data_IF_162395934364
#
_entry.id   IF_162395934364
#
_cell.length_a   1.000
_cell.length_b   1.000
_cell.length_c   1.000
_cell.angle_alpha   90.00
_cell.angle_beta   90.00
_cell.angle_gamma   90.00
#
_symmetry.space_group_name_H-M   'P 1'
#
loop_
_entity.id
_entity.type
_entity.pdbx_description
1 polymer ?
#
# COMPACT_ATOMS: atom_id res chain seq x y z
N UNK A 1 -16.10 -6.41 -17.27
CA UNK A 1 -16.19 -5.62 -16.55
C UNK A 1 -15.12 -4.33 -16.62
N UNK A 2 -13.95 -5.14 -15.96
CA UNK A 2 -12.70 -3.54 -16.06
C UNK A 2 -12.50 -3.15 -16.76
N UNK A 3 -12.80 -3.99 -18.42
CA UNK A 3 -12.74 -2.88 -19.82
C UNK A 3 -13.55 -1.83 -19.61
N UNK A 4 -14.75 -2.21 -19.69
CA UNK A 4 -15.76 -0.88 -19.63
C UNK A 4 -15.43 -0.20 -18.99
N UNK A 5 -15.35 -0.40 -17.50
CA UNK A 5 -15.05 0.31 -16.51
C UNK A 5 -13.86 1.67 -16.94
N UNK A 6 -13.17 1.33 -17.53
CA UNK A 6 -11.70 1.80 -17.67
C UNK A 6 -12.09 3.01 -19.12
N UNK A 7 -12.84 2.19 -19.99
CA UNK A 7 -13.46 2.61 -21.21
C UNK A 7 -14.20 4.23 -20.82
N UNK A 8 -15.36 4.14 -19.92
CA UNK A 8 -16.08 5.06 -18.84
C UNK A 8 -15.59 5.71 -18.01
N UNK A 9 -14.10 5.90 -17.97
CA UNK A 9 -13.52 6.65 -17.36
C UNK A 9 -13.01 6.25 -15.80
N UNK A 10 -13.17 5.31 -15.22
CA UNK A 10 -13.30 4.99 -13.79
C UNK A 10 -12.03 4.50 -13.78
N UNK A 11 -11.27 4.86 -12.39
CA UNK A 11 -10.57 4.38 -11.92
C UNK A 11 -10.41 3.10 -11.11
N UNK A 12 -9.14 2.07 -11.70
CA UNK A 12 -9.57 0.58 -11.06
C UNK A 12 -8.74 0.30 -9.96
N UNK A 13 -9.42 -0.18 -9.04
CA UNK A 13 -8.73 -1.27 -7.87
C UNK A 13 -8.69 -2.58 -7.98
N UNK A 14 -8.10 -3.57 -7.57
CA UNK A 14 -8.41 -4.71 -7.01
C UNK A 14 -8.19 -5.26 -6.52
N UNK A 15 -8.79 -6.41 -5.46
CA UNK A 15 -8.28 -7.04 -4.39
C UNK A 15 -7.80 -7.87 -4.65
N UNK A 16 -6.20 -8.59 -4.45
CA UNK A 16 -5.59 -9.75 -4.64
C UNK A 16 -4.95 -10.23 -3.22
N UNK A 17 -5.58 -11.87 -3.28
CA UNK A 17 -5.43 -12.75 -2.22
C UNK A 17 -3.84 -12.63 -1.41
N UNK A 18 -3.70 -12.89 -0.25
CA UNK A 18 -2.59 -13.24 0.57
C UNK A 18 -2.62 -14.40 0.58
N UNK A 19 -1.61 -15.17 0.21
CA UNK A 19 -0.67 -16.60 0.81
C UNK A 19 -1.70 -17.40 0.40
N UNK A 20 -2.20 -17.11 -0.84
CA UNK A 20 -3.28 -18.28 -1.63
C UNK A 20 -2.24 -18.78 -2.69
N UNK A 21 -2.79 -19.70 -3.30
CA UNK A 21 -2.65 -20.81 -4.66
C UNK A 21 -2.00 -19.69 -5.71
N UNK A 22 -0.96 -19.33 -6.21
CA UNK A 22 -1.00 -19.00 -7.52
C UNK A 22 -0.96 -17.03 -7.30
N UNK A 23 -0.96 -16.65 -5.75
CA UNK A 23 -1.01 -15.19 -5.53
C UNK A 23 -0.01 -14.45 -6.58
N UNK A 24 0.94 -14.47 -7.06
CA UNK A 24 2.21 -14.12 -7.82
C UNK A 24 1.15 -13.93 -9.54
N UNK A 25 0.88 -15.15 -9.35
CA UNK A 25 0.05 -15.07 -10.88
C UNK A 25 -1.14 -13.90 -10.93
N UNK A 26 -1.69 -13.98 -9.98
CA UNK A 26 -2.99 -12.87 -9.80
C UNK A 26 -2.81 -11.71 -9.85
N UNK A 27 -1.70 -11.17 -8.60
CA UNK A 27 -0.88 -10.13 -9.05
C UNK A 27 -1.00 -9.39 -10.86
N UNK A 28 0.31 -10.43 -11.06
CA UNK A 28 0.56 -10.05 -13.27
C UNK A 28 -0.97 -9.73 -13.47
N UNK A 29 -2.43 -10.87 -13.66
CA UNK A 29 -3.56 -10.33 -14.16
C UNK A 29 -4.35 -9.55 -13.81
N UNK A 30 -3.76 -8.69 -12.59
CA UNK A 30 -4.12 -7.55 -12.24
C UNK A 30 -3.92 -6.59 -12.98
N UNK A 31 -2.16 -6.24 -13.10
CA UNK A 31 -1.41 -5.32 -13.66
C UNK A 31 -2.14 -5.00 -15.09
N UNK A 32 -1.74 -6.75 -15.81
CA UNK A 32 -1.49 -6.90 -16.94
C UNK A 32 -3.08 -6.89 -17.86
N UNK A 33 -3.98 -7.79 -17.34
CA UNK A 33 -5.06 -8.12 -17.87
C UNK A 33 -6.00 -6.85 -17.54
N UNK A 34 -6.22 -6.61 -16.34
CA UNK A 34 -7.03 -5.78 -15.79
C UNK A 34 -6.31 -4.03 -15.83
N UNK A 35 -5.31 -4.03 -15.79
CA UNK A 35 -4.83 -2.94 -15.72
C UNK A 35 -5.06 -1.56 -14.89
N UNK A 36 -5.32 -2.51 -13.74
CA UNK A 36 -5.47 -1.80 -12.10
C UNK A 36 -4.45 -0.70 -12.24
N UNK A 37 -4.61 0.34 -11.03
CA UNK A 37 -3.89 1.27 -11.02
C UNK A 37 -3.65 1.01 -9.30
N UNK A 38 -4.40 0.33 -9.12
CA UNK A 38 -4.01 -0.20 -7.63
C UNK A 38 -4.74 -1.41 -7.01
N UNK A 39 -3.90 -1.85 -6.15
CA UNK A 39 -4.21 -3.56 -5.56
C UNK A 39 -4.51 -2.98 -4.24
N UNK A 40 -5.18 -4.05 -3.69
CA UNK A 40 -5.41 -4.30 -2.09
C UNK A 40 -5.08 -5.55 -1.94
N UNK A 41 -3.64 -5.11 -0.56
CA UNK A 41 -2.83 -6.08 -0.43
C UNK A 41 -1.75 -6.01 -1.20
N UNK A 42 -0.98 -7.26 -2.08
CA UNK A 42 -0.44 -7.52 -3.25
C UNK A 42 0.79 -7.73 -2.50
N UNK A 43 1.14 -8.29 -1.41
CA UNK A 43 2.18 -8.51 -0.70
C UNK A 43 2.95 -9.58 -1.05
N UNK A 44 2.69 -10.62 -1.94
CA UNK A 44 2.88 -11.83 -2.49
C UNK A 44 3.91 -11.33 -4.06
N UNK A 45 4.19 -9.86 -3.69
CA UNK A 45 4.99 -9.57 -5.53
C UNK A 45 5.97 -9.67 -4.79
N UNK A 46 6.79 -9.72 -3.27
CA UNK A 46 8.43 -9.96 -3.13
C UNK A 46 8.58 -11.01 -3.69
N UNK A 47 7.94 -12.37 -3.94
CA UNK A 47 8.36 -13.65 -4.61
C UNK A 47 8.75 -13.57 -6.15
N UNK A 48 8.66 -12.73 -6.69
CA UNK A 48 8.78 -12.83 -7.76
C UNK A 48 9.53 -10.64 -7.96
N UNK A 49 10.85 -11.13 -8.48
CA UNK A 49 11.78 -9.63 -9.19
C UNK A 49 11.43 -9.02 -10.32
N UNK A 50 10.85 -9.75 -11.14
CA UNK A 50 10.04 -9.28 -12.05
C UNK A 50 8.67 -8.39 -11.98
N UNK A 51 8.15 -8.98 -11.07
CA UNK A 51 6.58 -8.23 -10.84
C UNK A 51 6.90 -7.22 -10.01
N UNK A 52 7.71 -7.32 -8.73
CA UNK A 52 8.39 -5.75 -7.93
C UNK A 52 8.58 -5.02 -8.92
N UNK A 53 9.73 -5.27 -10.20
CA UNK A 53 10.14 -3.69 -10.71
C UNK A 53 9.07 -3.77 -11.81
N UNK A 54 8.09 -4.27 -12.67
CA UNK A 54 6.84 -3.85 -13.12
C UNK A 54 5.86 -2.79 -12.15
N UNK A 55 5.70 -3.17 -10.91
CA UNK A 55 4.91 -2.84 -10.01
C UNK A 55 5.34 -1.37 -9.91
N UNK A 56 7.11 -1.28 -9.84
CA UNK A 56 7.39 -0.27 -9.47
C UNK A 56 7.72 0.93 -10.60
N UNK A 57 7.87 0.55 -11.66
CA UNK A 57 7.76 1.29 -13.07
C UNK A 57 6.63 1.54 -13.07
N UNK A 58 5.30 0.76 -13.28
CA UNK A 58 4.28 1.12 -13.20
C UNK A 58 3.50 2.47 -11.76
N UNK A 59 4.53 2.77 -11.15
CA UNK A 59 3.83 3.16 -10.21
C UNK A 59 2.53 2.59 -9.50
N UNK A 60 2.12 1.04 -9.26
CA UNK A 60 0.84 0.59 -8.73
C UNK A 60 0.68 0.89 -7.66
N UNK A 61 -0.05 1.26 -7.09
CA UNK A 61 -0.53 1.49 -5.61
C UNK A 61 -0.45 0.13 -4.84
N UNK A 62 -0.46 0.13 -3.98
CA UNK A 62 -0.40 -0.82 -2.56
C UNK A 62 -0.65 -1.18 -1.67
N UNK A 63 -2.15 -1.08 -0.94
CA UNK A 63 -2.53 -1.20 0.01
C UNK A 63 -2.61 -2.16 1.20
N UNK A 64 -1.50 -2.33 1.44
CA UNK A 64 -0.89 -3.37 2.49
C UNK A 64 -1.48 -2.92 3.94
N UNK A 65 -2.10 -4.14 4.22
CA UNK A 65 -2.72 -4.29 5.75
C UNK A 65 -1.82 -5.42 6.70
N UNK A 66 -1.18 -4.49 7.64
CA UNK A 66 -0.67 -5.28 8.68
C UNK A 66 -1.33 -6.09 9.44
N UNK A 67 -2.54 -6.13 9.69
CA UNK A 67 -3.44 -6.93 10.85
C UNK A 67 -4.32 -7.93 9.85
N UNK A 68 -4.21 -8.96 10.52
CA UNK A 68 -5.68 -9.98 10.12
C UNK A 68 -6.12 -10.46 11.52
N UNK A 69 -7.43 -9.77 11.52
CA UNK A 69 -8.34 -10.62 12.16
C UNK A 69 -7.63 -10.06 14.10
N UNK A 70 -6.51 -9.72 14.21
CA UNK A 70 -6.06 -9.16 15.34
C UNK A 70 -5.79 -8.01 15.66
N UNK A 71 -5.93 -7.74 17.38
CA UNK A 71 -5.82 -5.88 17.12
C UNK A 71 -4.30 -5.66 16.95
N UNK A 72 -3.45 -6.85 16.87
CA UNK A 72 -2.08 -6.10 16.74
C UNK A 72 -1.46 -6.47 15.62
N UNK A 73 -0.48 -5.67 14.94
CA UNK A 73 0.29 -5.59 13.85
C UNK A 73 1.08 -7.57 13.73
N UNK A 74 0.94 -8.44 12.71
CA UNK A 74 1.38 -9.48 12.29
C UNK A 74 3.33 -9.25 12.15
N UNK A 75 4.26 -9.53 12.90
CA UNK A 75 5.57 -9.15 12.48
C UNK A 75 5.89 -9.77 11.12
N UNK A 76 5.41 -11.27 10.50
CA UNK A 76 5.74 -11.65 9.42
C UNK A 76 4.98 -10.46 7.98
N UNK A 77 4.26 -9.95 8.28
CA UNK A 77 2.86 -8.96 7.78
C UNK A 77 3.95 -7.83 7.75
N UNK A 78 4.07 -6.85 8.72
CA UNK A 78 4.91 -5.80 8.84
C UNK A 78 6.18 -5.69 8.42
N UNK A 79 7.09 -7.14 8.44
CA UNK A 79 8.80 -7.19 7.79
C UNK A 79 8.40 -6.94 6.04
N UNK A 80 7.46 -8.05 5.62
CA UNK A 80 6.60 -8.02 4.22
C UNK A 80 6.82 -6.48 3.32
N UNK A 81 5.94 -5.89 4.61
CA UNK A 81 5.51 -4.29 3.91
C UNK A 81 6.66 -3.41 3.99
N UNK A 82 8.05 -3.81 4.92
CA UNK A 82 9.28 -3.24 4.78
C UNK A 82 10.28 -3.08 3.51
N UNK A 83 9.91 -4.56 3.08
CA UNK A 83 10.70 -5.17 2.54
C UNK A 83 9.81 -4.55 0.94
N UNK A 84 8.28 -4.56 0.73
CA UNK A 84 8.17 -3.55 -0.02
C UNK A 84 8.46 -2.21 -0.34
N UNK A 85 8.48 -1.72 0.82
CA UNK A 85 8.93 0.01 0.86
C UNK A 85 10.28 0.37 0.48
N UNK A 86 11.11 -0.71 1.37
CA UNK A 86 12.68 -1.24 0.51
C UNK A 86 13.16 -1.47 -1.06
N UNK A 87 12.19 -2.05 -1.60
CA UNK A 87 12.30 -2.37 -2.99
C UNK A 87 11.67 -1.06 -3.85
N UNK A 88 11.54 0.19 -3.34
CA UNK A 88 10.43 1.34 -3.67
C UNK A 88 9.38 1.05 -4.33
N UNK A 89 8.59 0.30 -3.62
CA UNK A 89 7.25 0.05 -4.56
C UNK A 89 6.49 1.27 -3.61
N UNK A 90 5.53 1.87 -3.98
CA UNK A 90 4.35 2.36 -3.76
C UNK A 90 3.38 1.78 -2.88
N UNK A 91 3.82 1.63 -1.43
CA UNK A 91 2.94 0.94 -0.50
C UNK A 91 2.48 1.46 0.50
N UNK A 92 1.15 0.88 0.64
CA UNK A 92 1.18 2.14 1.96
C UNK A 92 0.08 1.10 3.41
N UNK A 93 -0.20 1.84 4.02
CA UNK A 93 -0.20 0.82 5.19
C UNK A 93 -2.34 1.19 5.72
N UNK A 94 -2.61 0.18 5.43
CA UNK A 94 -4.61 0.12 5.68
C UNK A 94 -4.57 -0.37 6.85
N UNK A 95 -6.18 -0.16 7.50
CA UNK A 95 -6.63 -0.84 8.27
C UNK A 95 -7.48 -2.12 8.01
N UNK A 96 -7.73 -2.21 6.45
CA UNK A 96 -8.69 -3.09 6.22
C UNK A 96 -10.22 -2.43 6.76
N UNK A 97 -10.86 -3.78 7.07
CA UNK A 97 -12.45 -3.45 7.61
C UNK A 97 -12.38 -2.93 9.01
N UNK A 98 -12.00 -1.70 9.63
CA UNK A 98 -11.93 -1.60 11.15
C UNK A 98 -13.77 -2.23 11.78
N UNK A 99 -14.75 -2.29 10.86
CA UNK A 99 -16.22 -2.16 11.48
C UNK A 99 -16.06 -3.82 11.85
N UNK A 100 -15.23 -4.62 10.86
CA UNK A 100 -15.61 -6.21 11.01
C UNK A 100 -14.11 -6.50 12.14
N UNK A 101 -13.20 -6.28 11.26
CA UNK A 101 -11.99 -6.95 11.95
C UNK A 101 -11.22 -5.49 13.35
N UNK A 102 -10.55 -6.38 14.60
CA UNK A 102 -10.48 -5.88 15.86
C UNK A 102 -8.96 -4.84 15.12
N UNK A 103 -8.47 -5.05 13.92
CA UNK A 103 -7.51 -4.12 14.07
C UNK A 103 -7.91 -2.34 14.32
N UNK A 104 -9.24 -2.28 14.32
CA UNK A 104 -9.63 -0.53 14.94
C UNK A 104 -9.43 0.38 13.55
N UNK A 105 -9.50 2.00 13.90
CA UNK A 105 -8.88 3.02 12.97
C UNK A 105 -7.70 2.98 12.77
N UNK A 106 -7.53 3.38 11.54
CA UNK A 106 -6.08 3.80 10.69
C UNK A 106 -5.38 4.70 12.50
N UNK A 107 -5.55 5.93 12.85
CA UNK A 107 -5.00 6.53 13.64
C UNK A 107 -4.88 5.51 15.02
N UNK A 108 -5.37 4.83 15.31
CA UNK A 108 -4.86 3.41 16.49
C UNK A 108 -3.91 2.97 16.03
N UNK A 109 -4.04 2.01 14.94
CA UNK A 109 -3.02 1.15 14.05
C UNK A 109 -1.58 2.06 13.67
N UNK A 110 -1.49 2.71 13.07
CA UNK A 110 -0.13 3.59 12.96
C UNK A 110 0.94 3.61 13.80
N UNK A 111 0.58 4.21 14.97
CA UNK A 111 1.39 3.76 16.08
C UNK A 111 1.92 2.59 16.60
N UNK A 112 0.92 1.55 16.35
CA UNK A 112 1.40 -0.02 17.03
C UNK A 112 2.30 -0.74 15.58
N UNK A 113 2.02 -0.16 14.15
CA UNK A 113 2.55 -0.48 13.37
C UNK A 113 4.37 0.05 13.26
N UNK A 114 4.24 1.37 13.59
CA UNK A 114 5.59 1.95 13.84
C UNK A 114 6.53 1.38 14.91
N UNK A 115 5.81 1.48 16.50
CA UNK A 115 6.09 0.53 17.50
C UNK A 115 6.96 -1.26 17.11
N UNK A 116 5.94 -1.71 16.53
CA UNK A 116 5.94 -3.03 16.01
C UNK A 116 7.58 -3.29 14.80
N UNK A 117 6.59 -2.21 14.42
CA UNK A 117 7.98 -2.62 12.86
C UNK A 117 9.34 -1.72 12.83
N UNK A 118 9.38 -0.85 14.32
CA UNK A 118 10.78 -0.11 14.64
C UNK A 118 10.70 0.98 13.38
N UNK A 119 10.07 1.31 12.76
CA UNK A 119 9.49 2.28 11.73
C UNK A 119 10.42 3.24 11.91
N UNK A 120 11.37 3.78 11.29
CA UNK A 120 11.71 5.55 11.59
C UNK A 120 10.76 6.39 11.23
N UNK A 121 10.86 7.46 11.63
CA UNK A 121 9.79 8.61 11.01
C UNK A 121 10.00 8.82 9.56
N UNK A 122 11.52 8.90 9.15
CA UNK A 122 11.22 8.50 7.88
C UNK A 122 10.30 7.62 6.57
N UNK A 123 10.87 6.04 7.54
CA UNK A 123 9.73 5.43 6.57
C UNK A 123 8.06 5.60 7.04
N UNK A 124 7.61 5.94 8.28
CA UNK A 124 6.49 6.61 8.39
C UNK A 124 5.91 7.70 7.33
N UNK A 125 6.78 8.52 6.78
CA UNK A 125 6.45 9.42 6.05
C UNK A 125 6.83 9.29 5.20
N UNK A 126 7.12 8.14 4.22
CA UNK A 126 7.21 7.60 3.59
C UNK A 126 5.84 6.81 2.93
N UNK A 127 5.10 5.98 3.83
CA UNK A 127 4.46 5.33 3.67
C UNK A 127 3.03 6.61 3.73
N UNK A 128 2.79 7.55 4.25
CA UNK A 128 2.25 8.75 4.07
C UNK A 128 2.25 9.38 2.94
N UNK A 129 3.28 9.27 2.62
CA UNK A 129 3.56 9.86 0.83
C UNK A 129 3.49 9.17 -0.26
N UNK A 130 3.31 7.77 -0.20
CA UNK A 130 2.78 7.08 -0.58
C UNK A 130 1.18 6.95 -0.98
N UNK A 131 0.73 6.93 0.41
CA UNK A 131 -0.92 6.60 0.31
C UNK A 131 -1.56 8.57 -0.35
N UNK A 132 -0.74 9.30 -0.11
CA UNK A 132 -1.30 10.95 -1.14
C UNK A 132 -1.33 10.83 -2.78
N UNK A 133 0.20 9.96 -2.51
CA UNK A 133 0.36 9.89 -4.18
C UNK A 133 -0.49 8.99 -4.87
N UNK A 134 -0.93 7.90 -4.36
CA UNK A 134 -1.92 6.53 -4.26
C UNK A 134 -3.37 6.99 -4.49
N UNK A 135 -3.75 7.87 -3.94
CA UNK A 135 -5.02 8.72 -3.92
C UNK A 135 -5.74 9.09 -5.03
N UNK A 136 -6.73 8.93 -5.46
CA UNK A 136 -7.69 9.63 -5.86
C UNK A 136 -7.95 11.00 -6.04
N UNK A 137 -7.33 11.63 -5.80
CA UNK A 137 -7.52 13.50 -5.80
C UNK A 137 -6.81 14.20 -6.35
N UNK A 138 -7.49 15.43 -6.65
CA UNK A 138 -7.01 16.48 -7.32
C UNK A 138 -5.45 16.69 -7.25
N UNK A 139 -4.35 16.97 -8.48
CA UNK A 139 -3.38 17.27 -8.07
C UNK A 139 -2.68 18.60 -7.19
N UNK A 140 -3.41 19.59 -7.17
CA UNK A 140 -3.55 20.80 -6.23
C UNK A 140 -3.91 20.82 -5.07
N UNK A 141 -4.24 19.21 -4.63
CA UNK A 141 -4.79 18.76 -2.65
C UNK A 141 -3.64 17.90 -2.84
N UNK A 142 -2.87 16.89 -3.89
CA UNK A 142 -2.03 16.18 -3.55
C UNK A 142 -1.01 17.16 -3.39
N UNK A 143 -0.82 18.02 -3.82
CA UNK A 143 0.60 18.88 -3.71
C UNK A 143 0.39 19.21 -2.47
N UNK A 144 -0.62 20.17 -2.21
CA UNK A 144 -0.92 20.51 -0.19
C UNK A 144 -0.33 19.36 0.53
N UNK A 145 -0.84 18.15 0.47
CA UNK A 145 -0.67 17.30 1.69
C UNK A 145 1.01 16.90 1.42
N UNK A 146 1.35 16.91 -0.15
CA UNK A 146 2.91 16.49 0.14
C UNK A 146 3.76 17.31 0.79
N UNK A 147 3.32 18.62 0.91
CA UNK A 147 4.16 19.65 1.52
C UNK A 147 4.03 19.42 3.02
N UNK A 148 2.90 19.28 3.56
CA UNK A 148 2.52 18.93 5.01
C UNK A 148 3.29 18.28 5.45
N UNK A 149 3.95 17.15 4.51
CA UNK A 149 4.58 15.42 5.44
C UNK A 149 6.38 15.94 5.04
N UNK A 150 6.41 17.48 3.78
CA UNK A 150 8.09 17.79 4.07
C UNK A 150 8.76 18.57 5.26
N UNK A 151 7.36 19.43 5.75
CA UNK A 151 7.56 20.34 7.05
C UNK A 151 7.79 18.93 8.37
N UNK A 152 6.87 17.99 8.22
CA UNK A 152 6.98 16.96 9.06
C UNK A 152 8.68 16.31 9.35
N UNK A 153 9.75 16.57 8.70
CA UNK A 153 11.24 16.25 8.09
C UNK A 153 11.59 16.84 9.63
N UNK A 154 12.39 16.26 10.59
CA UNK A 154 12.81 16.67 11.55
C UNK A 154 13.93 17.29 10.74
N UNK A 155 14.11 18.67 11.66
CA UNK A 155 15.45 19.28 11.07
C UNK A 155 16.92 18.11 11.53
N UNK A 156 17.53 18.77 10.35
CA UNK A 156 19.28 17.71 10.81
C UNK A 156 19.54 18.32 11.69
N UNK A 157 19.64 17.70 13.18
CA UNK A 157 20.23 18.23 14.39
C UNK A 157 21.47 17.33 14.02
#
# INVERSE_FOLDING_TARGET
MYRRAREQGYRLTAHCDVDQVDSVKHIWQCIELLGVERIDHGINCLEDPDLIEQLRQRGTCLTACPTWRLRDPQPRRVERIRAMLQHGLRVTINSDDPGLLASGTLGRMLPRVAAHGRFTRAEMAQFCRNAFQGAWIDGPTQAAYLRQIDFLKPACV
#
